data_IF_562187631571
#
_entry.id   IF_562187631571
#
_cell.length_a   1.000
_cell.length_b   1.000
_cell.length_c   1.000
_cell.angle_alpha   90.00
_cell.angle_beta   90.00
_cell.angle_gamma   90.00
#
_symmetry.space_group_name_H-M   'P 1'
#
loop_
_entity.id
_entity.type
_entity.pdbx_description
1 polymer ?
#
# COMPACT_ATOMS: atom_id res chain seq x y z
N UNK A 1 -6.99 3.07 0.46
CA UNK A 1 -6.40 3.80 1.27
C UNK A 1 -6.59 3.47 2.31
N UNK A 2 -7.87 3.59 3.36
CA UNK A 2 -7.67 2.05 5.02
C UNK A 2 -6.47 1.57 5.18
N UNK A 3 -6.09 1.05 4.23
CA UNK A 3 -5.37 0.14 3.92
C UNK A 3 -3.65 0.64 4.14
N UNK A 4 -2.99 1.67 3.18
CA UNK A 4 -2.66 2.60 3.13
C UNK A 4 -2.14 2.96 4.22
N UNK A 5 -3.52 3.50 4.99
CA UNK A 5 -3.07 4.23 6.56
C UNK A 5 -2.70 3.19 7.32
N UNK A 6 -3.44 2.07 7.35
CA UNK A 6 -3.00 0.97 9.20
C UNK A 6 -1.73 0.37 8.22
N UNK A 7 -1.13 0.64 7.01
CA UNK A 7 0.58 -0.07 6.95
C UNK A 7 1.71 1.27 7.34
N UNK A 8 0.88 2.65 7.20
CA UNK A 8 1.77 3.63 7.84
C UNK A 8 2.02 3.30 9.73
N UNK A 9 0.59 3.00 10.02
CA UNK A 9 0.19 3.71 11.20
C UNK A 9 1.28 1.96 11.95
N UNK A 10 1.17 0.84 10.94
CA UNK A 10 1.91 -0.28 11.85
C UNK A 10 3.49 0.39 11.85
N UNK A 11 3.96 0.81 10.87
CA UNK A 11 5.62 1.24 10.58
C UNK A 11 5.71 2.57 11.89
N UNK A 12 4.69 3.29 11.99
CA UNK A 12 4.92 3.79 13.89
C UNK A 12 5.29 3.08 14.71
N UNK A 13 4.97 1.70 15.03
CA UNK A 13 5.11 1.16 16.01
C UNK A 13 6.49 -0.24 15.53
N UNK A 14 7.02 -0.32 15.11
CA UNK A 14 7.69 -1.43 14.42
C UNK A 14 8.49 -1.59 13.38
N UNK A 15 9.88 -1.48 13.24
CA UNK A 15 10.58 -1.87 11.89
C UNK A 15 11.16 -3.27 11.69
N UNK A 16 11.35 -3.88 10.96
CA UNK A 16 12.06 -5.40 10.17
C UNK A 16 12.66 -4.61 9.71
N UNK A 17 14.38 -5.25 10.78
CA UNK A 17 16.05 -4.96 10.07
C UNK A 17 15.89 -6.60 9.53
N UNK A 18 16.89 -6.72 8.47
CA UNK A 18 17.31 -8.23 7.65
C UNK A 18 18.31 -8.89 8.68
N UNK A 19 18.71 -10.14 9.01
CA UNK A 19 19.23 -10.31 9.85
C UNK A 19 20.56 -11.46 9.27
N UNK A 20 20.42 -10.76 7.87
CA UNK A 20 21.05 -11.77 6.51
C UNK A 20 23.08 -12.32 7.31
N UNK A 21 22.99 -13.83 7.39
CA UNK A 21 22.45 -14.68 6.16
C UNK A 21 21.65 -15.15 6.39
N UNK A 22 21.15 -15.33 7.96
CA UNK A 22 19.84 -16.16 8.31
C UNK A 22 18.79 -15.37 7.89
N UNK A 23 17.82 -16.43 6.81
CA UNK A 23 16.62 -15.87 6.68
C UNK A 23 15.51 -15.30 7.64
N UNK A 24 15.92 -14.72 8.60
CA UNK A 24 15.03 -13.95 9.73
C UNK A 24 15.25 -12.64 10.10
N UNK A 25 14.01 -11.94 10.17
CA UNK A 25 13.59 -10.62 10.40
C UNK A 25 13.62 -10.28 11.72
N UNK A 26 14.70 -9.20 12.36
CA UNK A 26 14.71 -8.66 13.52
C UNK A 26 13.46 -7.94 13.54
N UNK A 27 12.79 -8.11 14.75
CA UNK A 27 11.19 -6.68 14.55
C UNK A 27 11.99 -5.83 16.17
N UNK A 28 11.91 -4.50 15.69
CA UNK A 28 12.27 -3.57 16.66
C UNK A 28 10.99 -3.06 16.91
N UNK A 29 10.33 -2.76 18.36
CA UNK A 29 9.63 -2.15 18.35
C UNK A 29 10.06 -1.13 18.92
N UNK A 30 9.42 0.03 18.35
CA UNK A 30 9.98 1.14 18.82
C UNK A 30 9.69 2.12 19.85
N UNK A 31 8.32 2.06 20.59
CA UNK A 31 7.65 2.18 21.26
C UNK A 31 7.33 1.59 22.78
N UNK A 32 8.20 0.66 22.70
CA UNK A 32 8.03 -0.38 23.49
C UNK A 32 6.64 -1.05 24.17
N UNK A 33 5.42 -0.37 23.37
CA UNK A 33 4.43 -0.67 23.45
C UNK A 33 4.08 -2.78 23.77
N UNK A 34 4.54 -2.76 22.59
CA UNK A 34 4.23 -4.72 22.93
C UNK A 34 5.19 -5.55 23.19
N UNK A 35 5.92 -4.89 24.11
CA UNK A 35 6.87 -5.83 25.08
C UNK A 35 6.39 -6.72 26.36
N UNK A 36 4.34 -6.71 25.85
CA UNK A 36 4.12 -8.12 26.16
C UNK A 36 3.83 -9.74 24.98
N UNK A 37 4.30 -9.14 23.81
CA UNK A 37 4.12 -10.42 22.97
C UNK A 37 5.50 -11.10 22.98
N UNK A 38 5.59 -12.13 22.86
CA UNK A 38 6.81 -13.11 22.40
C UNK A 38 7.17 -12.49 21.53
N UNK A 39 8.34 -12.22 21.52
CA UNK A 39 9.35 -11.49 19.84
C UNK A 39 9.20 -12.18 18.74
N UNK A 40 9.20 -13.64 18.90
CA UNK A 40 9.43 -13.88 17.80
C UNK A 40 7.80 -14.28 17.21
N UNK A 41 6.69 -14.32 17.58
CA UNK A 41 5.30 -14.23 17.18
C UNK A 41 4.95 -13.06 16.98
N UNK A 42 5.33 -11.81 17.58
CA UNK A 42 5.49 -10.33 17.32
C UNK A 42 6.08 -10.55 15.99
N UNK A 43 7.16 -10.39 15.44
CA UNK A 43 8.16 -10.37 14.75
C UNK A 43 7.15 -10.88 13.05
N UNK A 44 7.14 -12.23 13.67
CA UNK A 44 5.73 -13.28 12.38
C UNK A 44 4.45 -12.05 11.96
N UNK A 45 4.03 -11.84 13.15
CA UNK A 45 2.52 -11.23 13.13
C UNK A 45 2.76 -9.95 12.50
N UNK A 46 4.05 -9.25 12.74
CA UNK A 46 3.86 -7.76 12.07
C UNK A 46 4.04 -8.31 10.79
N UNK A 47 5.26 -8.95 10.11
CA UNK A 47 6.23 -9.49 8.83
C UNK A 47 4.17 -9.72 8.28
N UNK A 48 3.81 -10.60 8.20
CA UNK A 48 2.23 -11.35 7.48
C UNK A 48 1.38 -9.84 7.94
N UNK A 49 1.02 -9.02 9.01
CA UNK A 49 0.12 -7.90 8.58
C UNK A 49 0.74 -6.63 7.67
N UNK A 50 2.02 -6.45 7.43
CA UNK A 50 2.33 -5.96 6.19
C UNK A 50 2.32 -6.30 5.10
N UNK A 51 2.63 -7.47 4.50
CA UNK A 51 2.77 -8.12 3.79
C UNK A 51 0.76 -7.95 3.15
N UNK A 52 -0.03 -8.54 3.99
CA UNK A 52 -1.18 -8.34 4.05
C UNK A 52 -2.04 -7.18 3.49
N UNK A 53 -1.53 -6.20 4.20
CA UNK A 53 -1.59 -4.80 3.87
C UNK A 53 -1.23 -4.03 2.28
N UNK A 54 -0.24 -4.70 2.37
CA UNK A 54 0.35 -4.32 0.90
C UNK A 54 -0.61 -5.40 -0.27
N UNK A 55 -1.19 -6.40 0.13
CA UNK A 55 -2.00 -7.06 -0.67
C UNK A 55 -3.13 -6.72 -0.93
N UNK A 56 -3.88 -6.22 0.01
CA UNK A 56 -4.97 -5.49 0.51
C UNK A 56 -5.15 -4.51 -0.63
N UNK A 57 -3.67 -3.97 -0.58
CA UNK A 57 -3.76 -2.17 -1.39
C UNK A 57 -3.50 -2.66 -2.77
N UNK A 58 -3.49 -3.72 -3.32
CA UNK A 58 -3.23 -3.74 -4.61
C UNK A 58 -4.96 -4.83 -4.85
N UNK A 59 -4.92 -5.15 -4.22
CA UNK A 59 -6.60 -5.88 -4.35
C UNK A 59 -7.35 -4.81 -4.58
N UNK A 60 -7.32 -3.59 -3.62
CA UNK A 60 -8.50 -2.34 -3.59
C UNK A 60 -7.57 -1.47 -4.54
N UNK A 61 -7.12 -1.54 -5.15
CA UNK A 61 -6.61 -0.75 -6.84
C UNK A 61 -7.16 -1.70 -8.14
N UNK A 62 -6.87 -3.00 -7.99
CA UNK A 62 -7.75 -4.17 -8.85
C UNK A 62 -9.09 -3.75 -9.09
N UNK A 63 -9.45 -3.95 -8.03
CA UNK A 63 -11.31 -3.55 -7.65
C UNK A 63 -11.77 -2.54 -7.91
N UNK A 64 -11.12 -1.08 -8.01
CA UNK A 64 -11.32 -0.15 -8.34
C UNK A 64 -11.19 0.15 -10.15
N UNK A 65 -10.04 -0.19 -10.32
CA UNK A 65 -10.23 -0.47 -12.19
C UNK A 65 -11.80 -1.48 -12.64
N UNK A 66 -11.65 -1.98 -11.90
CA UNK A 66 -12.77 -3.51 -11.96
C UNK A 66 -14.36 -2.72 -12.36
N UNK A 67 -14.96 -2.20 -10.94
CA UNK A 67 -15.81 -1.27 -10.95
C UNK A 67 -15.97 -0.10 -11.87
N UNK A 68 -14.68 0.96 -12.37
CA UNK A 68 -14.85 1.71 -13.47
C UNK A 68 -15.02 0.84 -14.73
N UNK A 69 -14.51 0.40 -15.40
CA UNK A 69 -15.11 -0.67 -16.41
C UNK A 69 -16.03 -1.04 -16.25
N UNK A 70 -16.89 -1.98 -15.46
CA UNK A 70 -18.33 -2.01 -15.04
C UNK A 70 -19.46 -0.81 -15.66
N UNK A 71 -18.96 0.25 -14.77
CA UNK A 71 -19.39 1.51 -15.10
C UNK A 71 -19.85 2.18 -16.56
N UNK A 72 -18.32 2.01 -17.18
CA UNK A 72 -18.49 2.20 -18.32
C UNK A 72 -18.84 1.08 -19.59
N UNK A 73 -18.66 -0.34 -19.44
CA UNK A 73 -19.44 -1.24 -20.42
C UNK A 73 -20.83 -1.83 -19.88
N UNK A 74 -20.92 -1.31 -18.80
CA UNK A 74 -22.15 -2.12 -18.43
C UNK A 74 -23.06 -0.98 -17.26
N UNK A 75 -23.13 0.30 -17.88
CA UNK A 75 -24.07 1.17 -16.92
C UNK A 75 -25.32 0.59 -17.01
N UNK A 76 -25.95 0.08 -17.82
CA UNK A 76 -27.39 -0.02 -17.06
C UNK A 76 -27.73 -1.54 -16.33
N UNK A 77 -26.93 -2.30 -16.14
CA UNK A 77 -26.71 -3.29 -15.50
C UNK A 77 -26.66 -2.82 -14.06
N UNK A 78 -25.36 -2.48 -13.85
CA UNK A 78 -25.28 -2.00 -12.58
C UNK A 78 -25.80 -1.34 -11.81
N UNK A 79 -26.81 -0.68 -12.91
CA UNK A 79 -27.93 0.48 -11.72
C UNK A 79 -28.86 -0.54 -11.70
N UNK A 80 -28.96 -1.82 -12.07
CA UNK A 80 -29.84 -3.10 -11.13
C UNK A 80 -29.41 -3.49 -10.14
N UNK A 81 -28.23 -3.54 -10.16
CA UNK A 81 -27.41 -4.24 -8.96
C UNK A 81 -27.95 -3.48 -7.36
N UNK A 82 -27.95 -4.23 -6.69
CA UNK A 82 -28.23 -3.28 -4.93
C UNK A 82 -26.97 -3.61 -4.71
N UNK A 83 -26.22 -2.11 -4.08
CA UNK A 83 -24.91 -1.74 -3.56
C UNK A 83 -24.70 -2.61 -2.78
N UNK A 84 -25.02 -3.38 -1.73
CA UNK A 84 -24.76 -4.80 -0.87
C UNK A 84 -24.19 -5.35 -1.49
N UNK A 85 -24.35 -5.77 -2.95
CA UNK A 85 -23.99 -7.24 -3.70
C UNK A 85 -22.22 -6.81 -4.03
N UNK A 86 -22.68 -5.41 -4.23
CA UNK A 86 -20.84 -4.90 -4.82
C UNK A 86 -19.83 -4.81 -3.20
N UNK A 87 -20.62 -4.34 -2.36
CA UNK A 87 -19.45 -4.67 -0.99
C UNK A 87 -19.36 -5.79 -0.38
N UNK A 88 -20.84 -6.81 -0.62
CA UNK A 88 -20.16 -8.06 -0.43
C UNK A 88 -18.89 -8.90 -1.47
N UNK A 89 -19.11 -8.31 -2.48
CA UNK A 89 -18.03 -8.89 -3.32
C UNK A 89 -16.59 -8.73 -2.94
N UNK A 90 -16.44 -7.48 -2.73
CA UNK A 90 -15.06 -6.64 -2.49
C UNK A 90 -14.51 -7.16 -1.44
N UNK A 91 -15.88 -7.54 -0.12
CA UNK A 91 -15.29 -8.28 1.56
C UNK A 91 -14.48 -9.69 0.74
N UNK A 92 -15.25 -10.30 -0.11
CA UNK A 92 -15.33 -11.55 -0.68
C UNK A 92 -13.77 -11.87 -0.90
N UNK A 93 -13.57 -11.24 -1.82
CA UNK A 93 -12.67 -10.68 -2.45
C UNK A 93 -11.29 -10.40 -1.62
N UNK A 94 -11.24 -9.69 -1.12
CA UNK A 94 -10.29 -8.93 -0.20
C UNK A 94 -9.94 -10.23 0.85
N UNK A 95 -11.05 -11.29 1.16
CA UNK A 95 -10.99 -12.05 2.68
C UNK A 95 -10.27 -13.15 1.69
N UNK A 96 -10.72 -13.42 0.34
CA UNK A 96 -9.99 -14.77 -0.56
C UNK A 96 -8.20 -14.09 -0.54
N UNK A 97 -7.66 -13.52 -0.90
CA UNK A 97 -6.39 -12.79 -0.52
C UNK A 97 -5.52 -12.87 0.38
N UNK A 98 -6.42 -12.01 1.77
CA UNK A 98 -5.61 -12.63 2.92
C UNK A 98 -5.81 -14.24 3.37
N UNK A 99 -6.80 -14.59 3.27
CA UNK A 99 -6.58 -16.18 3.56
C UNK A 99 -5.19 -16.74 3.11
N UNK A 100 -5.24 -16.83 2.04
CA UNK A 100 -4.22 -17.22 0.91
C UNK A 100 -2.95 -16.58 1.15
N UNK A 101 -2.75 -15.35 1.33
CA UNK A 101 -1.12 -14.60 2.06
C UNK A 101 -1.13 -15.62 3.14
N UNK A 102 -2.24 -15.24 4.31
CA UNK A 102 -1.50 -15.72 5.80
C UNK A 102 -1.25 -17.46 5.64
N UNK A 103 -1.90 -17.78 4.40
CA UNK A 103 -1.93 -19.45 4.60
C UNK A 103 0.05 -19.61 4.23
N UNK A 104 0.03 -18.85 2.78
CA UNK A 104 1.21 -19.15 2.69
C UNK A 104 2.40 -18.52 3.89
N UNK A 105 2.26 -17.39 4.68
CA UNK A 105 3.24 -17.46 5.20
C UNK A 105 3.39 -18.44 6.50
N UNK A 106 2.23 -18.84 7.18
CA UNK A 106 2.42 -19.65 7.76
C UNK A 106 3.09 -20.80 7.47
N UNK A 107 2.94 -21.37 6.45
CA UNK A 107 3.77 -22.82 6.09
C UNK A 107 5.50 -22.28 5.67
N UNK A 108 5.52 -20.57 5.83
CA UNK A 108 7.18 -20.66 5.25
C UNK A 108 7.86 -20.33 6.67
N UNK A 109 7.05 -19.68 7.87
CA UNK A 109 7.67 -19.60 9.17
C UNK A 109 7.86 -21.36 9.40
N UNK A 110 9.48 -20.71 10.58
CA UNK A 110 9.65 -22.25 11.50
C UNK A 110 10.38 -21.50 12.46
N UNK A 111 10.43 -21.95 13.51
CA UNK A 111 10.26 -21.53 15.06
C UNK A 111 12.00 -21.14 15.27
N UNK A 112 12.23 -20.61 15.88
CA UNK A 112 13.67 -19.94 16.41
C UNK A 112 14.85 -21.72 16.53
N UNK A 113 14.04 -22.53 17.42
CA UNK A 113 14.40 -23.44 18.06
C UNK A 113 14.17 -25.02 16.96
N UNK A 114 13.50 -24.94 15.73
CA UNK A 114 13.32 -25.69 14.37
C UNK A 114 14.57 -25.27 13.83
N UNK A 115 15.08 -23.73 13.86
CA UNK A 115 15.85 -23.26 12.40
C UNK A 115 17.16 -24.09 12.33
N UNK A 116 17.54 -24.91 10.85
CA UNK A 116 17.99 -25.66 10.56
C UNK A 116 19.59 -25.55 10.67
N UNK A 117 20.25 -23.60 10.58
CA UNK A 117 21.55 -23.51 10.94
C UNK A 117 21.64 -22.75 11.64
N UNK A 118 21.46 -23.15 13.14
CA UNK A 118 21.97 -22.66 14.73
C UNK A 118 22.99 -21.50 14.77
N UNK A 119 23.99 -21.81 14.05
CA UNK A 119 24.54 -20.65 14.09
C UNK A 119 24.79 -19.54 13.54
N UNK A 120 24.06 -19.83 12.39
CA UNK A 120 23.83 -18.05 11.85
C UNK A 120 22.89 -17.15 12.39
N UNK A 121 22.45 -17.86 13.51
CA UNK A 121 21.06 -17.35 14.81
C UNK A 121 21.93 -16.81 15.77
N UNK A 122 23.02 -17.40 16.39
CA UNK A 122 23.47 -17.76 17.77
C UNK A 122 24.03 -16.04 18.35
N UNK A 123 23.75 -15.99 19.53
CA UNK A 123 23.39 -15.17 20.05
C UNK A 123 22.28 -13.40 19.61
N UNK A 124 21.85 -14.09 18.88
CA UNK A 124 20.91 -13.01 17.69
C UNK A 124 19.58 -12.94 18.89
N UNK A 125 18.59 -11.70 19.35
CA UNK A 125 17.09 -12.11 19.91
C UNK A 125 16.75 -11.24 19.32
N UNK A 126 15.26 -12.24 19.46
CA UNK A 126 14.05 -11.31 19.14
C UNK A 126 14.27 -11.51 17.27
N UNK A 127 14.47 -12.72 16.88
CA UNK A 127 14.31 -12.78 15.47
C UNK A 127 12.99 -13.60 14.95
N UNK A 128 12.85 -13.28 13.83
CA UNK A 128 11.18 -14.40 13.41
C UNK A 128 11.65 -14.66 11.84
N UNK A 129 12.04 -16.15 11.68
CA UNK A 129 12.80 -16.88 11.11
C UNK A 129 11.80 -17.61 9.90
N UNK A 130 12.53 -17.69 8.56
CA UNK A 130 11.66 -18.44 7.66
C UNK A 130 12.41 -19.86 7.31
N UNK A 131 11.84 -20.60 6.29
CA UNK A 131 12.57 -21.95 6.03
C UNK A 131 13.50 -21.52 4.64
N UNK A 132 14.85 -21.81 4.66
CA UNK A 132 15.99 -21.24 4.06
C UNK A 132 16.09 -21.89 2.70
N UNK A 133 15.56 -23.20 2.38
CA UNK A 133 15.49 -23.94 1.66
C UNK A 133 14.14 -25.01 1.44
N UNK A 134 14.09 -25.57 0.17
CA UNK A 134 12.95 -26.66 0.45
C UNK A 134 11.82 -26.38 -0.43
N UNK A 135 11.06 -26.98 -0.35
CA UNK A 135 9.32 -26.62 -1.12
C UNK A 135 8.82 -25.57 -0.66
N UNK A 136 9.02 -25.64 1.22
CA UNK A 136 8.46 -24.08 1.95
C UNK A 136 8.06 -22.96 1.10
N UNK A 137 9.90 -22.94 1.08
CA UNK A 137 10.49 -21.57 0.60
C UNK A 137 10.41 -21.29 -1.13
N UNK A 138 9.90 -22.30 -1.86
CA UNK A 138 9.92 -22.40 -3.44
C UNK A 138 8.24 -21.82 -3.28
N UNK A 139 7.47 -22.61 -2.20
CA UNK A 139 5.81 -21.96 -2.42
C UNK A 139 5.74 -20.50 -2.48
N UNK A 140 6.29 -20.22 -0.95
CA UNK A 140 6.22 -19.04 -0.15
C UNK A 140 6.38 -17.58 -1.44
N UNK A 141 7.80 -17.80 -2.64
CA UNK A 141 8.36 -17.34 -3.24
C UNK A 141 7.21 -17.08 -4.24
N UNK A 142 6.96 -17.93 -5.25
CA UNK A 142 5.99 -18.86 -6.13
C UNK A 142 4.54 -17.80 -5.75
N UNK A 143 4.07 -18.42 -4.60
CA UNK A 143 2.57 -17.67 -3.95
C UNK A 143 2.85 -16.29 -4.28
N UNK A 144 4.03 -15.75 -3.43
CA UNK A 144 4.08 -13.91 -3.20
C UNK A 144 4.54 -13.57 -4.77
N UNK A 145 5.13 -13.59 -5.74
CA UNK A 145 5.17 -12.83 -6.65
C UNK A 145 3.97 -13.29 -8.04
N UNK A 146 3.67 -14.32 -7.72
CA UNK A 146 2.59 -15.11 -8.84
C UNK A 146 1.23 -14.34 -8.15
N UNK A 147 0.96 -14.07 -6.55
CA UNK A 147 -0.29 -12.76 -6.52
C UNK A 147 0.26 -11.60 -7.42
N UNK A 148 1.59 -11.00 -7.48
CA UNK A 148 1.25 -9.77 -7.64
C UNK A 148 1.41 -9.45 -8.64
N UNK A 149 2.05 -10.75 -9.56
CA UNK A 149 1.38 -11.33 -11.28
C UNK A 149 0.35 -10.68 -11.38
N UNK A 150 -0.73 -12.03 -10.86
CA UNK A 150 -1.93 -11.77 -11.21
C UNK A 150 -2.33 -10.41 -10.85
N UNK A 151 -2.13 -9.57 -10.21
CA UNK A 151 -2.97 -8.49 -10.02
C UNK A 151 -2.56 -7.47 -10.87
N UNK A 152 -1.31 -7.32 -11.21
CA UNK A 152 -1.08 -6.57 -12.06
C UNK A 152 -1.14 -6.50 -13.02
N UNK A 153 -1.37 -8.04 -13.99
CA UNK A 153 -1.74 -8.43 -15.32
C UNK A 153 -3.51 -7.84 -15.46
N UNK A 154 -4.21 -8.41 -14.56
CA UNK A 154 -5.52 -8.36 -14.37
C UNK A 154 -5.90 -6.53 -14.15
N UNK A 155 -4.87 -6.01 -13.07
CA UNK A 155 -5.01 -4.57 -13.44
C UNK A 155 -4.97 -3.61 -14.75
N UNK A 156 -4.09 -4.11 -15.88
CA UNK A 156 -3.73 -3.42 -16.68
C UNK A 156 -4.41 -3.74 -17.86
N UNK A 157 -4.81 -5.48 -17.88
CA UNK A 157 -6.20 -5.32 -18.71
C UNK A 157 -6.94 -4.54 -18.42
N UNK A 158 -7.22 -4.40 -17.16
CA UNK A 158 -9.25 -3.80 -17.01
C UNK A 158 -8.89 -2.24 -17.07
N UNK A 159 -7.24 -1.59 -16.75
CA UNK A 159 -7.53 0.00 -17.64
C UNK A 159 -7.43 0.19 -19.26
N UNK A 160 -6.71 -0.79 -19.81
CA UNK A 160 -6.64 -1.33 -21.01
C UNK A 160 -8.24 -1.20 -21.75
N UNK A 161 -8.80 -2.13 -20.72
CA UNK A 161 -10.62 -2.24 -22.01
C UNK A 161 -11.17 -1.12 -21.19
N UNK A 162 -10.93 -0.86 -20.12
CA UNK A 162 -11.62 0.94 -19.93
C UNK A 162 -11.50 1.93 -20.88
N UNK A 163 -10.20 1.89 -21.03
CA UNK A 163 -9.98 2.99 -22.22
C UNK A 163 -10.54 2.69 -23.47
N UNK A 164 -10.38 1.37 -24.18
CA UNK A 164 -10.93 0.72 -25.00
C UNK A 164 -12.85 1.16 -25.47
N UNK A 165 -13.33 0.87 -24.29
CA UNK A 165 -14.81 0.63 -24.54
C UNK A 165 -14.94 2.29 -24.13
N UNK A 166 -13.91 3.16 -23.06
CA UNK A 166 -14.43 4.66 -23.31
C UNK A 166 -14.35 5.23 -24.97
N UNK A 167 -13.34 4.98 -25.44
CA UNK A 167 -13.01 5.50 -27.12
C UNK A 167 -14.20 5.22 -28.03
N UNK A 168 -14.41 3.59 -27.52
CA UNK A 168 -16.13 2.98 -28.72
C UNK A 168 -16.97 3.64 -28.61
N UNK A 169 -17.28 4.06 -27.09
CA UNK A 169 -18.54 4.87 -26.62
C UNK A 169 -18.45 6.29 -26.79
N UNK A 170 -17.56 6.90 -27.27
CA UNK A 170 -17.37 8.80 -27.48
C UNK A 170 -18.14 9.24 -28.75
N UNK A 171 -18.49 8.28 -29.86
CA UNK A 171 -19.97 9.02 -30.53
C UNK A 171 -20.87 8.70 -30.28
N UNK A 172 -21.58 7.91 -28.80
CA UNK A 172 -22.91 7.88 -28.39
C UNK A 172 -23.10 8.85 -26.95
N UNK A 173 -21.71 9.10 -26.40
CA UNK A 173 -21.95 9.35 -25.22
C UNK A 173 -21.78 10.97 -25.44
N UNK A 174 -22.26 12.04 -24.47
CA UNK A 174 -21.63 13.40 -24.44
C UNK A 174 -20.36 13.68 -24.48
N UNK A 175 -20.03 14.58 -25.15
CA UNK A 175 -18.44 15.30 -25.23
C UNK A 175 -18.08 15.66 -23.23
N UNK A 176 -18.44 16.01 -22.92
CA UNK A 176 -18.41 16.54 -21.53
C UNK A 176 -18.69 15.26 -20.30
N UNK A 177 -19.24 14.03 -20.41
CA UNK A 177 -19.11 12.97 -20.05
C UNK A 177 -18.16 12.42 -20.28
N UNK A 178 -17.37 12.17 -21.68
CA UNK A 178 -16.17 11.54 -21.83
C UNK A 178 -15.03 11.49 -21.43
N UNK A 179 -14.83 13.35 -21.40
CA UNK A 179 -14.19 13.85 -21.14
C UNK A 179 -13.51 13.65 -19.54
N UNK A 180 -14.89 13.78 -18.93
CA UNK A 180 -14.98 13.80 -17.33
C UNK A 180 -14.57 12.15 -16.84
N UNK A 181 -14.89 11.23 -17.90
CA UNK A 181 -14.31 9.85 -17.21
C UNK A 181 -13.11 9.47 -18.11
N UNK A 182 -12.42 10.37 -18.94
CA UNK A 182 -10.79 9.90 -19.22
C UNK A 182 -10.25 10.88 -18.47
N UNK A 183 -10.55 11.67 -17.64
CA UNK A 183 -9.66 12.40 -16.47
C UNK A 183 -9.97 11.55 -14.96
N UNK A 184 -10.95 11.18 -14.38
CA UNK A 184 -11.33 10.54 -13.73
C UNK A 184 -10.31 9.08 -13.68
N UNK A 185 -10.25 8.49 -15.02
CA UNK A 185 -9.74 7.09 -15.11
C UNK A 185 -8.05 7.56 -15.16
N UNK A 186 -7.69 8.52 -16.07
CA UNK A 186 -6.12 9.12 -16.32
C UNK A 186 -5.68 9.44 -14.49
N UNK A 187 -6.30 10.19 -13.98
CA UNK A 187 -6.10 10.44 -12.51
C UNK A 187 -6.36 9.58 -11.28
N UNK A 188 -6.60 8.05 -12.21
CA UNK A 188 -6.71 6.86 -11.05
C UNK A 188 -5.77 6.45 -11.08
N UNK A 189 -5.21 6.14 -12.92
CA UNK A 189 -3.91 5.61 -12.86
C UNK A 189 -2.53 6.54 -12.67
N UNK A 190 -2.81 7.68 -12.81
CA UNK A 190 -1.39 8.22 -11.97
C UNK A 190 -1.19 8.10 -10.71
N UNK A 191 -2.62 7.56 -9.78
CA UNK A 191 -2.52 7.46 -7.78
C UNK A 191 -2.14 5.99 -7.82
N UNK A 192 -2.42 4.69 -9.25
CA UNK A 192 -2.17 3.65 -8.89
C UNK A 192 -0.63 3.52 -9.18
N UNK A 193 0.21 4.37 -9.78
CA UNK A 193 1.63 4.41 -10.58
C UNK A 193 2.46 4.52 -9.51
N UNK A 194 2.06 5.19 -8.17
CA UNK A 194 2.73 5.44 -6.96
C UNK A 194 2.77 4.22 -5.95
N UNK A 195 1.84 3.52 -5.97
CA UNK A 195 2.21 2.19 -4.35
C UNK A 195 2.80 1.08 -5.74
N UNK A 196 2.63 1.11 -6.60
CA UNK A 196 3.27 0.00 -7.62
C UNK A 196 4.89 -0.08 -7.78
N UNK A 197 4.85 1.55 -8.10
CA UNK A 197 6.95 2.30 -7.82
C UNK A 197 7.37 2.26 -6.38
N UNK A 198 6.61 2.36 -5.55
CA UNK A 198 7.00 2.45 -4.17
C UNK A 198 6.45 1.66 -2.95
N UNK A 199 5.57 0.47 -3.53
CA UNK A 199 5.06 -0.35 -2.70
C UNK A 199 5.71 -1.76 -3.27
N UNK A 200 4.97 -2.12 -4.06
CA UNK A 200 4.63 -3.68 -4.69
C UNK A 200 6.50 -3.50 -5.41
N UNK A 201 6.81 -2.94 -6.49
CA UNK A 201 8.33 -2.78 -6.37
C UNK A 201 9.33 -3.43 -5.33
N UNK A 202 9.57 -2.16 -4.52
CA UNK A 202 10.51 -2.60 -3.34
C UNK A 202 10.06 -3.71 -2.69
N UNK A 203 9.32 -3.70 -2.63
CA UNK A 203 8.66 -5.31 -2.17
C UNK A 203 9.30 -6.40 -2.70
N UNK A 204 8.82 -6.52 -3.98
CA UNK A 204 9.29 -7.25 -4.75
C UNK A 204 11.05 -7.82 -5.04
N UNK A 205 11.77 -6.69 -4.84
CA UNK A 205 13.27 -6.82 -5.01
C UNK A 205 13.81 -6.82 -3.36
N UNK A 206 13.00 -6.31 -2.40
CA UNK A 206 13.57 -6.77 -1.02
C UNK A 206 13.30 -8.14 -0.54
N UNK A 207 12.31 -8.92 -0.99
CA UNK A 207 11.78 -9.76 -1.06
C UNK A 207 13.12 -10.58 -1.63
N UNK A 208 13.32 -10.76 -2.65
CA UNK A 208 14.63 -11.72 -3.50
C UNK A 208 15.60 -11.12 -2.70
N UNK A 209 16.40 -9.83 -2.05
CA UNK A 209 17.47 -9.94 -1.50
C UNK A 209 17.33 -10.76 -0.07
N UNK A 210 16.32 -11.11 0.60
CA UNK A 210 15.59 -11.75 1.87
C UNK A 210 15.82 -13.53 1.62
N UNK A 211 15.27 -13.58 0.06
CA UNK A 211 15.40 -15.10 -0.52
C UNK A 211 16.61 -15.31 -0.90
N UNK A 212 17.35 -14.98 -1.11
CA UNK A 212 18.92 -14.92 -1.65
C UNK A 212 19.91 -14.35 -0.82
N UNK A 213 20.16 -14.40 0.54
CA UNK A 213 20.41 -13.56 1.26
C UNK A 213 22.24 -14.07 1.15
N UNK A 214 22.99 -14.71 0.26
CA UNK A 214 23.81 -14.87 0.28
C UNK A 214 24.85 -14.35 -1.07
N UNK A 215 23.94 -13.68 -1.62
CA UNK A 215 24.11 -12.78 -2.83
C UNK A 215 24.86 -11.10 -2.39
N UNK A 216 25.84 -10.68 -2.93
CA UNK A 216 26.24 -9.19 -2.58
C UNK A 216 25.73 -8.00 -2.36
N UNK A 217 25.63 -7.35 -1.75
CA UNK A 217 24.71 -6.28 -1.05
C UNK A 217 23.53 -6.78 -0.57
N UNK A 218 23.14 -7.37 -0.51
CA UNK A 218 21.78 -7.87 0.11
C UNK A 218 20.95 -7.00 1.13
N UNK A 219 21.63 -6.95 2.30
CA UNK A 219 21.31 -6.42 3.11
C UNK A 219 21.30 -4.22 2.51
N UNK A 220 22.13 -3.81 2.18
CA UNK A 220 22.25 -2.68 1.20
C UNK A 220 20.92 -2.38 0.76
N UNK A 221 20.45 -3.74 -0.40
CA UNK A 221 19.28 -3.51 -1.69
C UNK A 221 18.36 -3.53 -0.82
N UNK A 222 18.13 -4.59 0.19
CA UNK A 222 16.78 -4.49 1.65
C UNK A 222 16.27 -3.29 2.15
N UNK A 223 17.52 -2.74 2.90
CA UNK A 223 17.50 -1.17 3.29
C UNK A 223 16.81 0.16 2.68
N UNK A 224 17.40 -0.11 1.15
CA UNK A 224 17.22 1.02 0.08
C UNK A 224 15.47 0.52 -0.15
N UNK A 225 15.40 -0.97 -0.02
CA UNK A 225 14.16 -0.72 -0.52
C UNK A 225 13.23 -0.11 0.71
N UNK A 226 13.45 -0.57 1.93
CA UNK A 226 12.71 -0.07 3.10
C UNK A 226 12.59 0.85 3.14
N UNK A 227 13.58 1.91 2.83
CA UNK A 227 13.17 3.32 2.75
C UNK A 227 12.56 3.97 2.02
N UNK A 228 12.54 3.66 0.63
CA UNK A 228 11.49 4.01 -0.45
C UNK A 228 10.05 3.72 0.18
N UNK A 229 9.76 2.55 0.55
CA UNK A 229 8.27 1.82 1.62
C UNK A 229 8.20 2.94 2.48
N UNK A 230 9.00 3.12 3.11
CA UNK A 230 8.70 4.05 4.01
C UNK A 230 8.19 5.72 4.12
N UNK A 231 8.40 6.10 2.77
CA UNK A 231 8.24 7.08 2.17
C UNK A 231 7.26 7.14 1.23
N UNK A 232 6.55 5.99 1.35
CA UNK A 232 5.58 5.91 0.45
C UNK A 232 4.28 6.85 0.71
N UNK A 233 3.97 6.59 2.05
CA UNK A 233 2.99 7.80 2.33
C UNK A 233 2.88 9.27 2.06
N UNK A 234 4.32 9.55 2.39
CA UNK A 234 4.10 11.06 2.32
C UNK A 234 3.78 11.43 0.58
N UNK A 235 4.76 10.51 -0.23
CA UNK A 235 5.07 10.37 -1.72
C UNK A 235 3.41 10.54 -2.39
N UNK A 236 2.50 9.65 -1.71
CA UNK A 236 1.17 9.58 -2.55
C UNK A 236 0.30 10.44 -2.06
N UNK A 237 0.64 10.95 -0.73
CA UNK A 237 -0.24 12.44 -0.26
C UNK A 237 -0.16 13.63 -1.07
N UNK A 238 1.29 13.79 -1.57
CA UNK A 238 1.92 14.28 -2.33
C UNK A 238 1.20 14.78 -3.90
N UNK A 239 1.02 12.94 -3.94
CA UNK A 239 0.67 12.97 -5.74
C UNK A 239 -1.12 13.47 -5.57
N UNK A 240 -1.80 12.71 -4.56
CA UNK A 240 -2.93 13.27 -4.38
C UNK A 240 -3.37 14.54 -4.33
N UNK A 241 -2.54 15.26 -3.77
CA UNK A 241 -2.99 16.82 -3.65
C UNK A 241 -2.15 17.58 -5.10
N UNK A 242 -1.25 16.64 -5.69
CA UNK A 242 -1.02 17.29 -7.03
C UNK A 242 -2.44 17.22 -8.08
N UNK A 243 -2.61 15.55 -7.96
CA UNK A 243 -3.65 15.30 -9.32
C UNK A 243 -5.45 15.71 -8.73
N UNK A 244 -5.54 16.09 -7.71
CA UNK A 244 -7.23 16.58 -7.56
C UNK A 244 -6.98 18.07 -6.98
N UNK A 245 -6.99 18.90 -8.22
CA UNK A 245 -7.00 20.09 -7.61
C UNK A 245 -8.26 21.26 -7.05
N UNK A 246 -8.90 20.36 -6.59
CA UNK A 246 -10.03 20.59 -6.26
C UNK A 246 -9.90 20.42 -4.60
N UNK A 247 -9.30 19.45 -3.80
CA UNK A 247 -8.64 19.67 -2.94
C UNK A 247 -7.25 20.75 -2.68
N UNK A 248 -6.59 21.15 -3.87
CA UNK A 248 -5.86 22.30 -3.32
C UNK A 248 -6.46 23.82 -2.95
N UNK A 249 -7.61 23.64 -3.95
CA UNK A 249 -8.59 24.68 -3.51
C UNK A 249 -9.35 24.78 -1.77
N UNK A 250 -9.45 23.59 -1.14
CA UNK A 250 -10.20 23.19 0.03
C UNK A 250 -8.99 23.48 0.88
N UNK A 251 -8.02 23.00 0.64
CA UNK A 251 -6.61 23.07 1.58
C UNK A 251 -6.13 24.60 1.53
N UNK A 252 -6.13 25.36 0.29
CA UNK A 252 -6.07 27.31 0.14
C UNK A 252 -6.98 27.65 1.10
N UNK A 253 -8.08 27.05 1.02
CA UNK A 253 -9.35 28.13 1.80
C UNK A 253 -8.80 27.45 3.10
N UNK A 254 -8.58 26.59 3.86
CA UNK A 254 -8.48 26.16 4.70
C UNK A 254 -7.46 26.90 5.66
N UNK A 255 -6.12 26.56 4.79
CA UNK A 255 -5.24 27.87 5.15
C UNK A 255 -5.25 29.24 5.04
N UNK A 256 -5.86 30.10 4.49
CA UNK A 256 -6.58 31.43 4.86
C UNK A 256 -7.32 31.86 5.84
N UNK A 257 -8.11 30.81 6.08
CA UNK A 257 -8.91 30.76 7.56
C UNK A 257 -8.53 30.51 8.41
N UNK A 258 -7.02 29.62 8.72
CA UNK A 258 -6.68 29.41 10.02
C UNK A 258 -5.57 31.10 10.04
N UNK A 259 -4.61 31.19 8.95
CA UNK A 259 -3.60 32.24 8.82
C UNK A 259 -4.54 33.23 9.15
N UNK A 260 -5.83 33.95 8.96
CA UNK A 260 -6.70 34.75 9.47
C UNK A 260 -6.67 34.91 10.58
N UNK A 261 -7.15 33.50 11.29
CA UNK A 261 -7.87 33.53 12.88
C UNK A 261 -6.19 33.70 13.89
N UNK A 262 -4.98 33.39 13.08
CA UNK A 262 -4.31 33.69 13.90
C UNK A 262 -3.57 35.00 13.77
N UNK A 263 -4.02 35.64 12.80
CA UNK A 263 -3.21 37.37 12.35
C UNK A 263 -4.53 38.30 13.23
N UNK A 264 -5.50 37.57 13.87
CA UNK A 264 -6.70 38.35 15.05
C UNK A 264 -6.02 38.10 16.20
N UNK A 265 -5.91 37.29 16.37
CA UNK A 265 -5.14 36.42 17.83
C UNK A 265 -3.82 37.46 18.40
N UNK A 266 -3.20 37.81 17.14
CA UNK A 266 -1.81 38.17 17.47
C UNK A 266 -2.43 39.86 18.14
N UNK A 267 -3.38 40.33 17.15
CA UNK A 267 -3.65 42.06 17.41
C UNK A 267 -4.47 42.21 18.71
N UNK A 268 -4.63 41.41 19.22
CA UNK A 268 -5.42 41.94 21.14
C UNK A 268 -4.53 41.82 21.80
N UNK A 269 -3.13 42.32 21.80
CA UNK A 269 -2.48 43.16 22.94
C UNK A 269 -2.45 44.53 22.93
N UNK A 270 -3.01 45.22 21.66
CA UNK A 270 -3.11 46.62 21.12
C UNK A 270 -4.43 46.80 20.12
N UNK A 271 -5.14 47.45 20.02
CA UNK A 271 -6.18 47.69 19.00
C UNK A 271 -5.49 48.44 17.59
N UNK A 272 -4.69 47.34 16.73
CA UNK A 272 -4.69 48.04 15.39
C UNK A 272 -5.15 47.16 14.32
N UNK A 273 -6.17 47.90 13.47
CA UNK A 273 -6.50 47.40 12.76
C UNK A 273 -6.19 47.00 11.34
N UNK A 274 -5.97 45.85 10.80
CA UNK A 274 -5.23 44.79 9.88
C UNK A 274 -6.27 44.51 8.92
N UNK A 275 -5.94 45.25 7.80
CA UNK A 275 -6.89 45.48 6.60
C UNK A 275 -5.68 44.30 5.79
N UNK A 276 -6.17 42.79 6.01
CA UNK A 276 -6.12 42.18 4.54
C UNK A 276 -6.79 41.95 3.41
N UNK A 277 -5.89 43.13 2.31
CA UNK A 277 -6.21 42.64 1.44
C UNK A 277 -5.52 41.74 0.78
N UNK A 278 -6.79 40.42 0.17
CA UNK A 278 -6.77 39.72 -0.69
C UNK A 278 -6.65 40.27 -2.26
N UNK A 279 -5.43 40.14 -2.62
CA UNK A 279 -5.37 40.48 -4.24
C UNK A 279 -6.54 39.52 -5.07
N UNK A 280 -6.87 39.55 -5.61
CA UNK A 280 -7.78 38.64 -6.54
C UNK A 280 -6.74 37.78 -7.41
#
# INVERSE_FOLDING_TARGET
MIWNFIANILYCFGNIIPALPAECLKFVDMSGGLAFLDPEFGGHLFTKLLFLMVIQCGVAIVLSFQFRYLVICHSQWIKTVHPTWGYIYCIAVHLTFSVFQMCIFHVFEVSREDYPNPEEINGKERLSCYHPYGARKILCIVGLFGMFVVLTITCLVLIYLSFLHLKRNEKSLQTKTVNMQKKVLSNLVKLAVVPVLMGALPILIGSYAVFYPHSNGSNEIFCVCMLVMLNHGAVYGIVTFCVFPEYKEVVKRFLIQLLSKICYCVVNGTPTTVYVIMVK
#
